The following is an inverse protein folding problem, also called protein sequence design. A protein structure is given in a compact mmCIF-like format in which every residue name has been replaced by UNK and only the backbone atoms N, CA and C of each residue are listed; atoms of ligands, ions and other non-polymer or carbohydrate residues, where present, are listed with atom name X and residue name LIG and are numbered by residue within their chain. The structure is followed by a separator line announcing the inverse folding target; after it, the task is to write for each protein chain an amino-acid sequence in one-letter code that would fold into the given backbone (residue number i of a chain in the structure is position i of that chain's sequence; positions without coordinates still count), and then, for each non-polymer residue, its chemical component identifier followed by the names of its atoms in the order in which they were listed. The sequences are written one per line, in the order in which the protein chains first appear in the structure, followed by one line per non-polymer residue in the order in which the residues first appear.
data_IF_704481447359
#
_entry.id   IF_704481447359
#
_cell.length_a   1.000
_cell.length_b   1.000
_cell.length_c   1.000
_cell.angle_alpha   90.00
_cell.angle_beta   90.00
_cell.angle_gamma   90.00
#
_symmetry.space_group_name_H-M   'P 1'
#
loop_
_entity.id
_entity.type
_entity.pdbx_description
1 polymer ?
#
# COMPACT_ATOMS: atom_id res chain seq x y z
N UNK A 1 -8.94 22.07 16.88
CA UNK A 1 -10.59 21.37 16.71
C UNK A 1 -10.40 20.34 16.34
N UNK A 2 -10.84 19.13 16.74
CA UNK A 2 -10.84 17.68 15.93
C UNK A 2 -12.19 17.53 15.48
N UNK A 3 -12.20 17.62 13.87
CA UNK A 3 -14.11 17.20 13.56
C UNK A 3 -13.91 15.57 13.92
N UNK A 4 -15.31 15.57 14.16
CA UNK A 4 -15.86 14.28 14.76
C UNK A 4 -16.24 14.15 13.49
N UNK A 5 -15.48 12.91 12.88
CA UNK A 5 -15.89 11.94 11.66
C UNK A 5 -17.20 11.40 12.08
N UNK A 6 -18.36 11.93 11.93
CA UNK A 6 -19.51 10.56 12.47
C UNK A 6 -19.78 10.26 10.84
N UNK A 7 -19.63 8.71 11.38
CA UNK A 7 -19.87 7.72 10.38
C UNK A 7 -21.41 7.22 9.81
N UNK A 8 -21.82 7.73 8.82
CA UNK A 8 -23.62 7.61 8.79
C UNK A 8 -23.88 6.10 8.95
N UNK A 9 -25.28 6.13 9.24
CA UNK A 9 -25.71 4.69 10.27
C UNK A 9 -25.63 3.68 8.87
N UNK A 10 -25.44 3.64 7.93
CA UNK A 10 -25.25 2.36 7.13
C UNK A 10 -24.33 1.70 7.20
N UNK A 11 -22.84 2.87 7.31
CA UNK A 11 -21.62 2.31 7.52
C UNK A 11 -21.69 1.78 8.62
N UNK A 12 -22.11 2.14 9.75
CA UNK A 12 -22.23 1.50 11.33
C UNK A 12 -23.37 0.29 11.35
N UNK A 13 -24.03 0.14 10.21
CA UNK A 13 -25.00 -0.73 10.88
C UNK A 13 -24.13 -2.02 9.91
N UNK A 14 -23.46 -1.70 8.76
CA UNK A 14 -22.70 -3.25 8.38
C UNK A 14 -21.70 -3.12 8.98
N UNK A 15 -20.83 -2.32 9.53
CA UNK A 15 -19.75 -2.64 10.92
C UNK A 15 -20.02 -3.36 12.22
N UNK A 16 -21.65 -3.05 12.73
CA UNK A 16 -22.50 -3.39 13.60
C UNK A 16 -22.53 -5.25 13.27
N UNK A 17 -23.09 -5.53 12.04
CA UNK A 17 -23.85 -7.02 11.80
C UNK A 17 -22.29 -7.98 11.20
N UNK A 18 -21.17 -7.50 10.75
CA UNK A 18 -19.85 -8.21 10.82
C UNK A 18 -19.48 -8.34 12.53
N UNK A 19 -19.25 -7.39 13.48
CA UNK A 19 -18.83 -7.64 14.37
C UNK A 19 -19.91 -9.02 15.37
N UNK A 20 -21.31 -8.61 14.96
CA UNK A 20 -22.25 -9.88 15.03
C UNK A 20 -21.60 -11.46 14.98
N UNK A 21 -21.77 -11.17 13.56
CA UNK A 21 -20.78 -12.33 12.54
C UNK A 21 -19.38 -12.87 12.98
N UNK A 22 -18.50 -12.16 13.63
CA UNK A 22 -17.48 -12.51 14.00
C UNK A 22 -17.80 -13.17 15.28
N UNK A 23 -18.35 -11.97 16.44
CA UNK A 23 -18.65 -12.90 17.75
C UNK A 23 -19.46 -14.20 17.73
N UNK A 24 -19.89 -14.81 16.85
CA UNK A 24 -20.78 -15.78 16.58
C UNK A 24 -19.48 -16.71 16.28
N UNK A 25 -18.79 -16.85 15.47
CA UNK A 25 -18.75 -17.83 14.62
C UNK A 25 -17.34 -18.01 15.99
N UNK A 26 -16.67 -16.98 17.01
CA UNK A 26 -15.60 -17.16 17.68
C UNK A 26 -16.12 -18.59 19.24
N UNK A 27 -17.97 -17.53 19.31
CA UNK A 27 -18.83 -18.81 19.97
C UNK A 27 -18.48 -20.21 19.71
N UNK A 28 -18.78 -20.51 18.26
CA UNK A 28 -19.49 -21.78 17.79
C UNK A 28 -18.21 -22.19 17.42
N UNK A 29 -16.81 -21.46 17.80
CA UNK A 29 -15.54 -22.20 17.39
C UNK A 29 -14.95 -22.30 16.45
N UNK A 30 -15.22 -22.12 15.21
CA UNK A 30 -15.16 -21.80 13.94
C UNK A 30 -14.08 -20.93 13.61
N UNK A 31 -13.92 -19.98 14.30
CA UNK A 31 -12.28 -18.79 14.45
C UNK A 31 -11.70 -19.26 15.48
N UNK A 32 -10.71 -18.95 15.86
CA UNK A 32 -9.59 -18.94 16.62
C UNK A 32 -9.94 -17.38 17.80
N UNK A 33 -10.07 -17.54 18.93
CA UNK A 33 -10.32 -16.18 19.27
C UNK A 33 -9.54 -15.08 19.50
N UNK A 34 -8.08 -15.90 19.80
CA UNK A 34 -6.74 -15.27 19.77
C UNK A 34 -6.13 -14.24 18.27
N UNK A 35 -6.39 -14.90 17.12
CA UNK A 35 -6.57 -14.99 16.14
C UNK A 35 -7.37 -13.60 15.64
N UNK A 36 -8.43 -14.04 16.24
CA UNK A 36 -9.57 -12.77 15.55
C UNK A 36 -9.51 -11.37 16.60
N UNK A 37 -9.06 -10.98 17.95
CA UNK A 37 -8.51 -10.64 18.53
C UNK A 37 -7.19 -9.49 17.72
N UNK A 38 -6.32 -10.69 17.34
CA UNK A 38 -4.99 -9.56 16.69
C UNK A 38 -5.65 -9.31 15.56
N UNK A 39 -6.10 -9.78 14.57
CA UNK A 39 -6.71 -9.32 13.71
C UNK A 39 -7.82 -7.91 13.73
N UNK A 40 -8.67 -7.44 14.75
CA UNK A 40 -9.05 -6.63 15.25
C UNK A 40 -8.40 -5.49 15.75
N UNK A 41 -7.31 -5.82 16.28
CA UNK A 41 -6.64 -4.58 16.70
C UNK A 41 -4.93 -4.55 16.37
N UNK A 42 -4.96 -5.45 14.55
CA UNK A 42 -4.38 -4.54 13.76
C UNK A 42 -5.27 -3.49 12.97
N UNK A 43 -6.71 -3.86 13.02
CA UNK A 43 -7.04 -3.08 11.76
C UNK A 43 -7.46 -1.54 12.60
N UNK A 44 -7.76 -1.82 14.05
CA UNK A 44 -7.70 -0.54 14.79
C UNK A 44 -6.44 0.21 14.78
N UNK A 45 -5.51 -0.75 14.73
CA UNK A 45 -4.03 -0.35 15.16
C UNK A 45 -3.88 0.23 14.09
N UNK A 46 -4.63 0.78 12.97
CA UNK A 46 -4.38 1.19 11.41
C UNK A 46 -3.10 0.44 11.21
N UNK A 47 -2.43 -0.43 11.17
CA UNK A 47 -1.57 -1.81 11.03
C UNK A 47 -1.31 -2.08 9.58
N UNK A 48 -2.98 -2.33 8.98
CA UNK A 48 -3.00 -2.74 7.74
C UNK A 48 -3.48 -1.89 6.43
N UNK A 49 -1.99 -1.73 6.09
CA UNK A 49 -1.93 -0.38 5.11
C UNK A 49 -2.92 -1.16 4.25
N UNK A 50 -3.88 -0.07 3.07
CA UNK A 50 -4.85 -0.41 2.24
C UNK A 50 -3.85 -1.08 1.07
N UNK A 51 -4.95 -1.70 0.91
CA UNK A 51 -4.20 -2.89 -0.74
C UNK A 51 -4.72 -2.04 -1.93
N UNK A 52 -5.54 -1.05 -1.90
CA UNK A 52 -5.92 -0.27 -3.20
C UNK A 52 -6.08 1.20 -2.70
N UNK A 53 -5.81 1.84 -3.62
CA UNK A 53 -6.01 3.01 -3.34
C UNK A 53 -7.03 3.76 -4.63
N UNK A 54 -7.67 4.86 -4.84
CA UNK A 54 -7.91 5.74 -6.19
C UNK A 54 -7.86 7.31 -6.10
N UNK A 55 -7.51 7.50 -6.68
CA UNK A 55 -6.56 8.80 -7.22
C UNK A 55 -6.91 9.51 -8.40
N UNK A 56 -7.95 10.33 -8.19
CA UNK A 56 -8.82 11.14 -9.09
C UNK A 56 -9.67 9.79 -9.95
N UNK A 57 -9.31 9.93 -10.99
CA UNK A 57 -9.99 8.57 -12.09
C UNK A 57 -9.14 7.09 -12.37
N UNK A 58 -8.30 7.34 -11.45
CA UNK A 58 -7.55 6.05 -11.35
C UNK A 58 -7.13 5.44 -10.41
N UNK A 59 -7.97 3.84 -10.41
CA UNK A 59 -7.43 2.98 -9.19
C UNK A 59 -6.08 1.94 -9.44
N UNK A 60 -5.37 2.23 -8.31
CA UNK A 60 -4.38 1.23 -8.23
C UNK A 60 -4.53 0.22 -7.16
N UNK A 61 -4.07 -1.25 -7.51
CA UNK A 61 -3.77 -2.15 -6.37
C UNK A 61 -2.13 -1.74 -5.90
N UNK A 62 -2.17 -1.61 -4.48
CA UNK A 62 -0.80 -2.00 -3.32
C UNK A 62 0.00 -2.94 -3.54
N UNK A 63 1.01 -3.54 -4.26
CA UNK A 63 1.46 -4.72 -4.40
C UNK A 63 2.55 -4.87 -3.65
N UNK A 64 2.86 -6.05 -2.55
CA UNK A 64 4.55 -6.78 -2.72
C UNK A 64 4.99 -7.35 -3.80
N UNK A 65 5.97 -7.64 -3.37
CA UNK A 65 7.12 -8.20 -4.56
C UNK A 65 7.78 -9.12 -3.41
N UNK A 66 7.67 -9.49 -2.31
CA UNK A 66 8.80 -10.44 -1.65
C UNK A 66 7.39 -11.59 -1.53
N UNK A 67 8.33 -12.71 -1.87
CA UNK A 67 7.74 -14.36 -1.17
C UNK A 67 7.85 -14.85 -0.18
N UNK A 68 6.89 -15.63 0.39
CA UNK A 68 7.26 -16.73 1.28
C UNK A 68 7.65 -15.37 2.51
N UNK A 69 9.12 -15.80 3.11
CA UNK A 69 9.75 -15.65 4.39
C UNK A 69 10.75 -14.44 4.03
N UNK A 70 11.44 -14.30 3.07
CA UNK A 70 11.63 -13.20 2.27
C UNK A 70 12.04 -12.04 3.30
N UNK A 71 12.96 -11.29 3.15
CA UNK A 71 13.11 -9.75 4.35
C UNK A 71 13.36 -8.82 2.89
N UNK A 72 14.05 -9.46 2.03
CA UNK A 72 14.54 -8.31 1.18
C UNK A 72 14.97 -8.84 -0.33
N UNK A 73 15.02 -8.48 -1.68
CA UNK A 73 15.55 -9.03 -2.74
C UNK A 73 16.47 -7.83 -3.28
N UNK A 74 17.20 -8.28 -4.15
CA UNK A 74 17.90 -7.32 -5.02
C UNK A 74 16.85 -6.59 -5.79
N UNK A 75 17.54 -5.36 -6.55
CA UNK A 75 16.40 -4.32 -7.49
C UNK A 75 15.94 -5.40 -9.11
N UNK A 76 16.97 -6.11 -9.38
CA UNK A 76 16.62 -6.87 -10.10
C UNK A 76 15.60 -8.24 -10.46
N UNK A 77 15.63 -8.87 -9.47
CA UNK A 77 14.27 -9.35 -8.84
C UNK A 77 13.39 -8.76 -8.18
N UNK A 78 13.26 -7.51 -8.13
CA UNK A 78 12.07 -6.87 -7.88
C UNK A 78 11.58 -6.48 -9.36
N UNK A 79 12.22 -5.62 -9.73
CA UNK A 79 11.82 -5.39 -11.43
C UNK A 79 11.55 -6.99 -12.04
N UNK A 80 11.91 -7.63 -11.81
CA UNK A 80 11.25 -9.15 -12.43
C UNK A 80 9.84 -9.49 -12.19
N UNK A 81 9.66 -9.49 -10.94
CA UNK A 81 8.53 -9.95 -10.30
C UNK A 81 7.53 -8.62 -10.34
N UNK A 82 7.78 -7.40 -10.29
CA UNK A 82 6.83 -6.18 -11.02
C UNK A 82 6.43 -6.32 -12.34
N UNK A 83 7.46 -7.12 -12.89
CA UNK A 83 6.50 -7.24 -14.72
C UNK A 83 5.69 -8.49 -14.45
N UNK A 84 5.83 -9.45 -14.10
CA UNK A 84 4.87 -10.90 -13.51
C UNK A 84 3.89 -10.22 -12.91
N UNK A 85 3.88 -9.26 -12.13
CA UNK A 85 2.81 -9.01 -11.37
C UNK A 85 1.73 -8.19 -12.35
N UNK A 86 2.34 -7.64 -13.64
CA UNK A 86 2.14 -6.10 -14.49
C UNK A 86 1.97 -4.91 -13.42
N UNK A 87 2.78 -4.71 -12.60
CA UNK A 87 3.01 -3.39 -11.44
C UNK A 87 4.44 -3.03 -11.92
N UNK A 88 4.52 -2.79 -13.17
CA UNK A 88 5.64 -2.39 -13.73
C UNK A 88 5.00 -0.70 -14.29
N UNK A 89 4.64 -0.14 -13.35
CA UNK A 89 4.27 1.38 -13.69
C UNK A 89 5.38 2.48 -14.11
N UNK A 90 5.40 3.15 -14.94
CA UNK A 90 6.55 4.41 -15.22
C UNK A 90 6.03 5.46 -15.00
N UNK A 91 6.84 6.21 -15.89
CA UNK A 91 6.33 7.94 -15.35
C UNK A 91 5.21 8.48 -15.28
N UNK A 92 4.51 8.10 -16.23
CA UNK A 92 2.74 8.92 -16.57
C UNK A 92 2.35 8.43 -15.00
N UNK A 93 2.29 7.74 -14.64
CA UNK A 93 1.91 7.06 -13.16
C UNK A 93 1.99 7.75 -12.24
N UNK A 94 3.33 7.34 -12.08
CA UNK A 94 4.34 8.35 -10.96
C UNK A 94 4.10 9.96 -10.71
N UNK A 95 3.92 10.64 -12.18
CA UNK A 95 3.68 11.98 -12.12
C UNK A 95 2.55 12.10 -11.67
N UNK A 96 1.25 11.81 -12.18
CA UNK A 96 -0.15 11.21 -11.83
C UNK A 96 -0.59 11.37 -10.36
N UNK A 97 0.46 10.17 -9.43
CA UNK A 97 0.68 10.28 -8.49
C UNK A 97 1.27 11.38 -7.63
N UNK A 98 1.90 12.10 -8.26
CA UNK A 98 2.53 13.36 -7.51
C UNK A 98 2.01 14.40 -7.20
N UNK A 99 0.87 14.62 -8.58
CA UNK A 99 0.12 15.91 -9.38
C UNK A 99 -1.36 15.94 -8.26
N UNK A 100 -1.65 14.25 -7.92
CA UNK A 100 -3.24 14.51 -6.80
C UNK A 100 -2.86 14.02 -5.78
N UNK A 101 -1.34 13.94 -5.00
CA UNK A 101 -0.87 13.71 -4.34
C UNK A 101 -1.61 13.57 -2.56
N UNK A 102 -2.52 14.57 -2.56
CA UNK A 102 -3.21 14.78 -1.54
C UNK A 102 -4.64 14.11 -1.36
N UNK A 103 -4.72 13.14 -2.44
CA UNK A 103 -5.70 12.11 -2.24
C UNK A 103 -5.22 10.90 -1.84
N UNK A 104 -3.96 10.78 -2.01
CA UNK A 104 -3.44 9.13 -1.76
C UNK A 104 -3.81 8.97 0.06
N UNK A 105 -4.16 8.10 0.34
CA UNK A 105 -4.52 7.39 1.87
C UNK A 105 -3.57 7.91 3.01
N UNK A 106 -3.73 8.79 3.48
CA UNK A 106 -3.20 9.30 5.18
C UNK A 106 -2.42 8.14 5.45
N UNK A 107 -2.86 7.12 5.50
CA UNK A 107 -2.37 5.88 6.30
C UNK A 107 -1.37 5.24 5.80
N UNK A 108 -0.95 5.76 4.47
CA UNK A 108 0.21 5.55 4.12
C UNK A 108 1.65 5.97 3.98
N UNK A 109 1.16 7.41 4.58
CA UNK A 109 2.08 8.22 4.76
C UNK A 109 3.47 7.66 5.91
N UNK A 110 4.53 7.83 5.08
CA UNK A 110 5.64 7.57 5.89
C UNK A 110 6.06 5.75 6.18
N UNK A 111 5.08 5.09 5.53
CA UNK A 111 5.23 3.44 5.51
C UNK A 111 5.27 2.99 4.50
N UNK A 112 5.12 3.75 3.44
CA UNK A 112 5.56 3.05 1.92
C UNK A 112 6.10 3.30 1.29
N UNK A 113 7.38 3.32 0.65
CA UNK A 113 7.50 3.77 -0.91
C UNK A 113 7.36 3.07 -2.08
N UNK A 114 6.54 3.89 -2.89
CA UNK A 114 6.10 3.49 -3.92
C UNK A 114 7.37 3.44 -4.95
N UNK A 115 7.46 2.53 -5.75
CA UNK A 115 8.27 2.24 -6.70
C UNK A 115 7.92 2.20 -8.13
N UNK A 116 8.34 2.94 -9.21
CA UNK A 116 8.30 2.84 -10.57
C UNK A 116 8.74 2.35 -11.47
N UNK A 117 9.10 1.18 -11.76
CA UNK A 117 9.98 0.02 -12.50
C UNK A 117 10.38 0.72 -13.53
N UNK A 118 9.32 0.96 -14.66
CA UNK A 118 9.65 1.57 -15.79
C UNK A 118 10.05 3.34 -15.90
N UNK A 119 9.73 3.79 -14.87
CA UNK A 119 10.21 5.22 -14.62
C UNK A 119 11.56 5.09 -14.27
N UNK A 120 12.41 5.35 -15.40
CA UNK A 120 14.27 5.23 -15.35
C UNK A 120 14.63 7.22 -15.20
N UNK A 121 15.94 7.36 -14.82
CA UNK A 121 16.33 8.04 -14.76
C UNK A 121 16.74 8.63 -15.69
N UNK A 122 16.64 9.47 -16.59
CA UNK A 122 17.63 10.42 -17.29
C UNK A 122 18.79 10.12 -17.18
N UNK A 123 19.72 9.60 -18.20
CA UNK A 123 21.30 9.51 -18.25
C UNK A 123 21.38 8.72 -16.95
N UNK A 124 21.25 7.67 -16.35
CA UNK A 124 21.34 6.58 -15.71
C UNK A 124 20.09 5.80 -15.28
N UNK A 125 20.13 4.69 -16.74
CA UNK A 125 19.18 3.76 -16.37
C UNK A 125 19.48 2.75 -15.05
N UNK A 126 20.40 2.62 -14.75
CA UNK A 126 20.36 2.21 -13.12
C UNK A 126 19.62 2.40 -12.05
N UNK A 127 18.85 3.98 -11.84
CA UNK A 127 18.12 3.90 -11.46
C UNK A 127 16.37 3.87 -11.45
N UNK A 128 15.66 3.98 -10.43
CA UNK A 128 14.36 3.84 -10.49
C UNK A 128 13.84 4.97 -9.71
N UNK A 129 12.44 5.40 -10.34
CA UNK A 129 11.93 6.84 -9.56
C UNK A 129 10.96 5.73 -8.05
N UNK A 130 10.97 6.93 -7.52
CA UNK A 130 10.73 6.09 -5.78
C UNK A 130 9.75 7.55 -5.85
N UNK A 131 8.63 7.41 -4.97
CA UNK A 131 7.58 7.95 -4.45
C UNK A 131 7.27 7.98 -2.95
N UNK A 132 8.19 8.95 -2.30
CA UNK A 132 7.71 8.85 -1.01
C UNK A 132 7.45 9.79 0.23
N UNK A 133 6.89 9.70 1.22
CA UNK A 133 6.30 10.69 2.33
C UNK A 133 7.77 11.67 3.21
N UNK A 134 7.84 12.42 2.83
CA UNK A 134 9.17 13.26 3.40
C UNK A 134 8.76 15.02 3.58
N UNK A 135 8.72 15.59 4.72
CA UNK A 135 8.19 16.98 5.18
C UNK A 135 7.29 17.28 4.70
N UNK A 136 6.27 16.29 4.99
CA UNK A 136 4.48 16.63 4.87
C UNK A 136 4.28 16.92 3.37
N UNK A 137 4.84 16.09 2.55
CA UNK A 137 4.55 15.52 1.58
C UNK A 137 5.15 14.61 0.69
N UNK A 138 4.35 14.11 -0.54
CA UNK A 138 4.96 12.97 -1.07
C UNK A 138 6.10 13.32 -2.37
N UNK A 139 7.13 13.07 -2.59
CA UNK A 139 8.05 13.33 -2.73
C UNK A 139 8.85 12.55 -3.96
N UNK A 140 8.74 12.72 -5.18
CA UNK A 140 10.04 11.69 -6.28
C UNK A 140 11.30 11.86 -5.89
N UNK A 141 12.19 10.99 -5.48
CA UNK A 141 13.59 10.42 -5.39
C UNK A 141 13.94 9.57 -6.72
N UNK A 142 15.21 9.48 -6.23
CA UNK A 142 15.87 8.27 -7.71
C UNK A 142 16.75 7.10 -6.72
N UNK A 143 16.48 6.03 -6.84
CA UNK A 143 17.14 5.06 -5.95
C UNK A 143 17.92 4.01 -7.18
N UNK A 144 18.81 3.90 -6.89
CA UNK A 144 19.61 2.88 -7.55
C UNK A 144 19.00 1.03 -7.35
N UNK A 145 18.76 0.45 -8.74
CA UNK A 145 18.50 -0.94 -8.77
C UNK A 145 19.50 -1.76 -8.01
N UNK A 146 20.71 -1.57 -8.11
CA UNK A 146 21.79 -1.80 -7.42
C UNK A 146 21.80 -2.38 -5.84
N UNK A 147 20.49 -1.68 -5.40
CA UNK A 147 20.42 -2.08 -3.66
C UNK A 147 19.48 -3.03 -3.36
N UNK A 148 19.76 -3.54 -2.31
CA UNK A 148 18.47 -4.33 -2.02
C UNK A 148 17.27 -3.55 -1.76
N UNK A 149 15.80 -4.10 -1.87
CA UNK A 149 14.45 -4.17 -1.34
C UNK A 149 14.19 -4.80 -0.34
N UNK A 150 13.15 -3.83 0.19
CA UNK A 150 12.15 -4.35 1.17
C UNK A 150 10.86 -4.06 1.25
N UNK A 151 10.38 -4.76 2.46
CA UNK A 151 8.70 -4.94 2.91
C UNK A 151 8.03 -3.75 3.39
N UNK A 152 8.59 -2.46 3.01
CA UNK A 152 8.29 -0.99 2.79
C UNK A 152 8.12 -0.71 1.59
N UNK A 153 8.78 -1.14 0.32
CA UNK A 153 8.59 -0.89 -0.74
C UNK A 153 7.23 -1.80 -1.33
N UNK A 154 7.02 -0.94 -2.35
CA UNK A 154 5.31 -1.12 -2.71
C UNK A 154 5.31 -1.00 -4.66
N UNK A 155 5.00 -1.57 -5.18
CA UNK A 155 4.78 -1.66 -6.47
C UNK A 155 3.31 -1.58 -6.88
N UNK A 156 3.08 -0.58 -7.80
CA UNK A 156 1.69 -0.33 -8.15
C UNK A 156 1.13 -1.15 -9.42
N UNK A 157 -0.03 -1.64 -9.28
CA UNK A 157 -0.94 -2.17 -10.53
C UNK A 157 -2.22 -1.45 -10.84
N UNK A 158 -2.27 -0.79 -11.96
CA UNK A 158 -3.30 0.02 -12.33
C UNK A 158 -4.35 -0.75 -13.41
N UNK A 159 -5.64 -0.98 -12.30
CA UNK A 159 -6.95 -1.60 -12.87
C UNK A 159 -7.26 -1.02 -14.00
#
# INVERSE_FOLDING_TARGET
MTTRCVVADDKFGLVAKRCWELQRRVREGTIDPDVAAEAIQAIMEDKSLPAEMTIGDRTYEILGFLRGDEKSVPGSVMVERAKEMQANLGQDDGQYLLDHQEEIPQALRGKVVFVFPDWRRPGDPGCVACVDWRGNRWVQDWYWLDCVWYDIDRVLRRK
#
